data_IF_806174303766
#
_entry.id   IF_806174303766
#
_cell.length_a   1.000
_cell.length_b   1.000
_cell.length_c   1.000
_cell.angle_alpha   90.00
_cell.angle_beta   90.00
_cell.angle_gamma   90.00
#
_symmetry.space_group_name_H-M   'P 1'
#
loop_
_entity.id
_entity.type
_entity.pdbx_description
1 polymer ?
#
# COMPACT_ATOMS: atom_id res chain seq x y z
N UNK A 1 41.89 -20.39 9.39
CA UNK A 1 40.77 -20.84 8.26
C UNK A 1 40.37 -21.55 8.29
N UNK A 2 40.47 -23.52 8.10
CA UNK A 2 40.00 -24.41 7.32
C UNK A 2 38.88 -24.62 8.80
N UNK A 3 39.26 -24.36 10.39
CA UNK A 3 37.62 -24.71 11.22
C UNK A 3 36.59 -23.73 11.17
N UNK A 4 37.41 -22.32 10.61
CA UNK A 4 35.66 -21.47 10.56
C UNK A 4 35.32 -21.97 9.42
N UNK A 5 36.00 -22.32 8.17
CA UNK A 5 34.69 -22.83 7.17
C UNK A 5 34.03 -24.26 7.66
N UNK A 6 34.53 -25.03 8.56
CA UNK A 6 33.84 -26.36 9.17
C UNK A 6 32.40 -25.55 9.86
N UNK A 7 32.49 -24.44 10.63
CA UNK A 7 31.92 -24.10 11.62
C UNK A 7 30.45 -23.43 10.62
N UNK A 8 31.36 -22.66 9.46
CA UNK A 8 30.19 -21.51 9.48
C UNK A 8 29.63 -22.42 8.08
N UNK A 9 30.05 -23.29 7.55
CA UNK A 9 29.23 -23.78 5.75
C UNK A 9 28.35 -25.20 6.69
N UNK A 10 28.85 -25.61 8.02
CA UNK A 10 28.22 -26.46 8.21
C UNK A 10 26.28 -26.10 8.80
N UNK A 11 26.15 -24.83 8.33
CA UNK A 11 25.21 -23.73 8.92
C UNK A 11 23.82 -23.96 7.86
N UNK A 12 22.66 -24.04 7.44
CA UNK A 12 22.12 -23.99 6.61
C UNK A 12 21.74 -22.89 5.70
N UNK A 13 21.91 -23.32 4.23
CA UNK A 13 22.06 -21.94 3.18
C UNK A 13 22.96 -20.86 3.38
N UNK A 14 24.30 -21.34 4.01
CA UNK A 14 25.54 -20.70 4.57
C UNK A 14 26.82 -21.02 3.43
N UNK A 15 27.32 -19.66 2.71
CA UNK A 15 27.95 -19.82 1.46
C UNK A 15 29.09 -19.00 1.85
N UNK A 16 30.54 -19.23 1.10
CA UNK A 16 31.44 -18.31 1.38
C UNK A 16 31.47 -17.67 0.13
N UNK A 17 31.89 -15.98 0.31
CA UNK A 17 32.10 -15.68 -0.87
C UNK A 17 33.39 -14.82 -0.52
N UNK A 18 34.04 -14.21 -1.52
CA UNK A 18 35.24 -13.84 -1.51
C UNK A 18 35.21 -12.58 -2.09
N UNK A 19 35.50 -11.07 -1.48
CA UNK A 19 34.96 -10.23 -2.32
C UNK A 19 36.34 -9.12 -2.62
N UNK A 20 36.60 -9.05 -3.58
CA UNK A 20 37.33 -8.63 -5.27
C UNK A 20 38.11 -7.20 -4.37
N UNK A 21 36.60 -6.58 -3.98
CA UNK A 21 36.92 -5.08 -3.82
C UNK A 21 37.09 -5.28 -2.23
N UNK A 22 37.46 -5.89 -1.25
CA UNK A 22 38.15 -5.44 -0.09
C UNK A 22 39.30 -6.74 -0.07
N UNK A 23 40.14 -6.50 -1.19
CA UNK A 23 41.81 -7.26 -1.38
C UNK A 23 41.51 -8.61 -1.18
N UNK A 24 40.19 -9.29 -1.89
CA UNK A 24 39.57 -10.83 -1.44
C UNK A 24 39.80 -11.25 -0.14
N UNK A 25 39.16 -10.74 1.20
CA UNK A 25 39.02 -11.10 2.19
C UNK A 25 37.49 -12.17 1.89
N UNK A 26 38.09 -12.82 3.02
CA UNK A 26 36.41 -14.15 2.87
C UNK A 26 35.62 -13.72 3.80
N UNK A 27 34.36 -13.81 3.32
CA UNK A 27 33.06 -13.79 4.06
C UNK A 27 32.21 -14.94 3.54
N UNK A 28 31.52 -15.30 5.18
CA UNK A 28 30.38 -16.07 5.15
C UNK A 28 28.95 -15.49 4.90
N UNK A 29 28.30 -15.86 4.25
CA UNK A 29 26.73 -15.45 3.90
C UNK A 29 25.59 -16.16 4.35
N UNK A 30 24.63 -15.78 4.45
CA UNK A 30 23.37 -16.33 4.70
C UNK A 30 22.54 -15.58 3.55
N UNK A 31 22.33 -16.18 2.04
CA UNK A 31 21.02 -15.52 0.92
C UNK A 31 21.74 -13.82 0.68
N UNK A 32 22.71 -14.25 0.66
CA UNK A 32 23.61 -12.51 0.28
C UNK A 32 23.76 -11.77 1.66
N UNK A 33 23.46 -12.62 2.54
CA UNK A 33 23.61 -11.44 4.00
C UNK A 33 24.78 -11.65 4.44
N UNK A 34 25.95 -10.91 5.24
CA UNK A 34 26.95 -11.60 5.60
C UNK A 34 26.81 -11.96 7.17
N UNK A 35 26.82 -12.98 7.73
CA UNK A 35 26.96 -13.06 9.08
C UNK A 35 28.58 -13.39 9.60
N UNK A 36 29.66 -13.33 8.94
CA UNK A 36 31.20 -13.32 9.29
C UNK A 36 31.86 -12.85 8.33
N UNK A 37 32.47 -11.68 8.81
CA UNK A 37 33.72 -11.30 8.05
C UNK A 37 35.24 -11.71 8.91
N UNK A 38 35.75 -12.04 7.55
CA UNK A 38 37.56 -12.97 8.44
C UNK A 38 38.28 -11.83 6.92
N UNK A 39 39.96 -12.16 8.08
CA UNK A 39 41.17 -11.83 6.80
C UNK A 39 41.34 -12.82 5.92
N UNK A 40 42.23 -13.24 5.87
CA UNK A 40 42.85 -14.11 4.70
C UNK A 40 43.22 -15.11 5.89
N UNK A 41 43.72 -14.98 6.37
CA UNK A 41 44.18 -15.86 7.52
C UNK A 41 42.96 -16.48 8.27
N UNK A 42 42.16 -15.86 8.23
CA UNK A 42 41.13 -16.07 9.58
C UNK A 42 41.70 -15.91 10.86
N UNK A 43 42.83 -14.79 11.21
CA UNK A 43 43.29 -14.29 12.19
C UNK A 43 42.77 -13.03 13.28
N UNK A 44 41.64 -12.37 11.91
CA UNK A 44 40.86 -11.83 12.65
C UNK A 44 39.12 -12.06 12.39
N UNK A 45 38.25 -11.87 12.90
CA UNK A 45 36.74 -12.37 12.99
C UNK A 45 36.19 -11.07 13.39
N UNK A 46 34.85 -10.63 12.38
CA UNK A 46 33.76 -9.76 12.81
C UNK A 46 32.78 -10.47 13.03
N UNK A 47 31.98 -10.98 13.92
CA UNK A 47 30.33 -11.56 14.07
C UNK A 47 29.58 -10.19 14.56
N UNK A 48 28.37 -10.38 14.81
CA UNK A 48 27.49 -10.29 15.02
C UNK A 48 26.64 -10.56 16.04
N UNK A 49 26.56 -9.62 17.25
CA UNK A 49 25.70 -10.27 18.52
C UNK A 49 24.98 -8.88 18.95
N UNK A 50 24.03 -9.68 19.71
CA UNK A 50 22.92 -8.05 20.32
C UNK A 50 23.66 -7.34 20.96
N UNK A 51 23.28 -5.84 20.77
CA UNK A 51 23.77 -4.25 21.41
C UNK A 51 24.78 -5.36 22.73
N UNK A 52 23.62 -5.31 23.29
CA UNK A 52 24.11 -6.07 24.89
C UNK A 52 24.96 -6.54 25.24
N UNK A 53 25.14 -7.57 24.38
CA UNK A 53 26.06 -8.98 24.25
C UNK A 53 27.44 -8.23 23.26
N UNK A 54 27.32 -7.57 22.72
CA UNK A 54 28.71 -7.19 21.56
C UNK A 54 29.31 -6.23 22.71
N UNK A 55 28.36 -5.01 23.67
CA UNK A 55 28.92 -4.14 24.44
C UNK A 55 29.56 -5.20 25.87
N UNK A 56 29.24 -6.03 26.35
CA UNK A 56 29.81 -7.01 27.21
C UNK A 56 31.13 -7.72 26.84
N UNK A 57 30.88 -8.43 25.49
CA UNK A 57 32.08 -8.93 24.54
C UNK A 57 33.33 -8.17 24.94
N UNK A 58 33.15 -6.59 23.97
CA UNK A 58 33.63 -5.80 23.57
C UNK A 58 34.22 -5.09 25.25
N UNK A 59 33.78 -5.26 26.32
CA UNK A 59 34.25 -5.45 27.98
C UNK A 59 35.04 -6.06 28.03
N UNK A 60 35.12 -7.66 28.45
CA UNK A 60 35.10 -8.72 28.86
C UNK A 60 36.08 -9.25 27.93
N UNK A 61 36.17 -9.71 26.90
CA UNK A 61 36.63 -10.02 25.69
C UNK A 61 38.64 -9.35 25.29
N UNK A 62 39.83 -10.36 25.75
CA UNK A 62 40.78 -9.76 24.90
C UNK A 62 40.36 -9.74 23.97
N UNK A 63 41.30 -8.98 22.74
CA UNK A 63 41.18 -8.99 21.20
C UNK A 63 39.63 -8.19 20.82
N UNK A 64 38.53 -7.94 21.58
CA UNK A 64 37.56 -7.86 20.93
C UNK A 64 37.50 -6.14 21.00
N UNK A 65 36.80 -5.42 19.92
CA UNK A 65 36.31 -4.49 19.62
C UNK A 65 35.16 -4.00 18.96
N UNK A 66 34.73 -2.86 19.00
CA UNK A 66 33.31 -2.32 18.07
C UNK A 66 33.62 -2.60 16.79
N UNK A 67 33.48 -3.27 15.92
CA UNK A 67 33.74 -3.29 14.33
C UNK A 67 33.77 -1.78 13.81
N UNK A 68 34.48 -1.70 12.89
CA UNK A 68 35.16 0.00 12.00
C UNK A 68 33.29 0.30 10.55
N UNK A 69 34.07 1.06 10.52
CA UNK A 69 33.10 1.67 9.31
C UNK A 69 31.70 2.02 9.91
N UNK A 70 31.16 2.29 11.16
CA UNK A 70 29.92 2.26 11.34
C UNK A 70 29.15 1.09 12.13
N UNK A 71 30.16 -0.20 11.79
CA UNK A 71 29.04 -1.57 11.76
C UNK A 71 29.15 -1.57 13.71
N UNK A 72 30.00 -0.92 14.36
CA UNK A 72 29.90 -1.63 15.96
C UNK A 72 28.29 -1.09 16.18
N UNK A 73 28.19 0.41 15.64
CA UNK A 73 26.94 1.12 15.98
C UNK A 73 25.19 -0.31 16.36
N UNK A 74 25.74 -1.12 15.34
CA UNK A 74 24.59 -1.63 15.15
C UNK A 74 24.78 -3.42 15.64
N UNK A 75 26.06 -3.41 16.62
CA UNK A 75 26.46 -5.04 17.26
C UNK A 75 27.15 -5.35 16.66
N UNK A 76 28.15 -5.45 15.66
CA UNK A 76 29.09 -6.08 15.12
C UNK A 76 30.41 -5.84 15.77
N UNK A 77 31.01 -6.92 16.48
CA UNK A 77 31.95 -7.14 17.19
C UNK A 77 33.47 -7.43 16.02
N UNK A 78 34.47 -6.63 16.49
CA UNK A 78 35.53 -7.52 15.32
C UNK A 78 36.57 -8.08 16.77
N UNK A 79 36.94 -9.05 16.05
CA UNK A 79 37.55 -9.94 17.36
C UNK A 79 39.10 -10.43 16.85
N UNK A 80 40.47 -10.07 17.27
CA UNK A 80 41.16 -10.17 16.78
C UNK A 80 41.88 -11.89 17.51
N UNK A 81 41.76 -12.59 17.09
CA UNK A 81 41.75 -14.29 17.43
C UNK A 81 43.16 -14.85 17.74
N UNK A 82 44.28 -13.85 16.90
CA UNK A 82 45.23 -14.70 16.38
C UNK A 82 45.83 -15.94 15.96
N UNK A 83 46.93 -16.55 15.81
CA UNK A 83 47.10 -17.88 14.74
C UNK A 83 47.19 -19.23 15.93
N UNK A 84 47.33 -19.09 17.04
CA UNK A 84 47.20 -20.11 18.36
C UNK A 84 45.54 -19.90 18.94
N UNK A 85 45.02 -20.33 18.48
CA UNK A 85 44.07 -20.80 19.04
C UNK A 85 43.34 -21.91 19.70
N UNK A 86 43.04 -21.71 21.13
CA UNK A 86 42.50 -22.94 22.62
C UNK A 86 41.76 -23.44 21.88
N UNK A 87 40.92 -24.69 22.26
CA UNK A 87 40.22 -25.42 21.79
C UNK A 87 38.81 -24.93 22.56
N UNK A 88 39.24 -24.22 23.73
CA UNK A 88 37.67 -23.53 24.45
C UNK A 88 37.63 -22.13 24.10
N UNK A 89 38.78 -21.36 23.46
CA UNK A 89 37.99 -20.01 22.46
C UNK A 89 37.35 -20.60 21.12
N UNK A 90 37.97 -21.87 20.13
CA UNK A 90 36.94 -22.28 19.48
C UNK A 90 35.99 -22.74 19.86
N UNK A 91 35.34 -23.10 20.72
CA UNK A 91 34.08 -23.30 21.29
C UNK A 91 33.14 -21.58 21.52
N UNK A 92 34.01 -20.84 21.95
CA UNK A 92 33.22 -19.37 21.97
C UNK A 92 33.17 -18.74 21.23
N UNK A 93 33.90 -19.19 20.10
CA UNK A 93 33.51 -18.31 18.84
C UNK A 93 32.70 -19.28 17.86
N UNK A 94 32.47 -20.56 17.90
CA UNK A 94 31.60 -21.24 17.28
C UNK A 94 30.16 -21.11 18.14
N UNK A 95 30.40 -20.29 19.18
CA UNK A 95 28.66 -19.41 19.61
C UNK A 95 28.61 -18.65 19.37
N UNK A 96 29.12 -17.54 19.22
CA UNK A 96 29.28 -16.28 18.54
C UNK A 96 28.91 -15.89 16.71
N UNK A 97 29.65 -17.35 16.30
CA UNK A 97 29.31 -17.35 14.69
C UNK A 97 27.64 -17.92 14.46
N UNK A 98 27.11 -18.49 15.74
CA UNK A 98 25.65 -19.24 15.68
C UNK A 98 24.95 -18.45 15.73
N UNK A 99 25.27 -17.48 16.63
CA UNK A 99 24.71 -16.19 17.31
C UNK A 99 24.52 -14.95 16.81
N UNK A 100 25.64 -14.96 15.56
CA UNK A 100 25.38 -13.79 14.27
C UNK A 100 24.65 -14.22 13.39
N UNK A 101 24.83 -15.65 12.70
CA UNK A 101 23.81 -16.59 12.09
C UNK A 101 22.69 -15.94 12.05
N UNK A 102 21.99 -16.77 13.27
CA UNK A 102 20.63 -16.58 14.16
C UNK A 102 19.75 -15.04 13.72
N UNK A 103 20.99 -13.71 13.95
CA UNK A 103 20.56 -12.60 14.00
C UNK A 103 20.57 -12.14 12.28
N UNK A 104 20.80 -12.61 11.86
CA UNK A 104 21.29 -12.33 9.92
C UNK A 104 20.45 -13.00 9.51
N UNK A 105 20.01 -14.37 9.28
CA UNK A 105 19.90 -15.41 8.91
C UNK A 105 18.07 -15.19 9.25
N UNK A 106 17.27 -15.45 7.71
CA UNK A 106 15.92 -15.57 7.95
C UNK A 106 15.07 -16.67 8.89
N UNK A 107 14.00 -16.36 9.61
CA UNK A 107 13.72 -17.04 10.81
C UNK A 107 13.23 -18.51 10.76
N UNK A 108 13.17 -18.68 10.00
CA UNK A 108 12.94 -20.11 9.30
C UNK A 108 14.56 -21.02 9.24
N UNK A 109 15.00 -20.39 9.39
CA UNK A 109 16.66 -21.15 9.35
C UNK A 109 16.88 -20.96 10.57
N UNK A 110 17.18 -19.93 11.25
CA UNK A 110 16.85 -19.88 12.60
C UNK A 110 16.82 -20.40 13.77
N UNK A 111 15.71 -21.18 12.88
CA UNK A 111 14.80 -22.01 14.14
C UNK A 111 14.83 -23.80 13.47
N UNK A 112 16.08 -23.94 12.17
CA UNK A 112 16.17 -25.24 12.55
C UNK A 112 17.27 -25.33 12.13
N UNK A 113 18.57 -24.54 12.95
CA UNK A 113 19.87 -24.13 13.05
C UNK A 113 19.91 -25.29 14.65
N UNK A 114 20.36 -26.12 15.14
CA UNK A 114 20.72 -26.77 15.98
C UNK A 114 21.46 -26.17 17.36
N UNK A 115 20.82 -25.66 18.23
CA UNK A 115 22.16 -24.93 18.96
C UNK A 115 22.82 -25.99 19.67
N UNK A 116 24.01 -25.88 19.41
CA UNK A 116 24.70 -26.99 20.07
C UNK A 116 25.01 -26.44 21.90
N UNK A 117 24.21 -26.65 23.10
CA UNK A 117 24.10 -26.60 23.87
C UNK A 117 23.48 -27.99 24.64
N UNK A 118 25.01 -28.76 24.87
CA UNK A 118 24.79 -29.82 25.94
C UNK A 118 23.99 -28.70 27.93
N UNK A 119 23.64 -29.62 28.26
CA UNK A 119 22.71 -29.25 29.59
C UNK A 119 23.67 -28.82 30.51
N UNK A 120 23.88 -27.70 30.66
CA UNK A 120 23.74 -27.40 31.94
C UNK A 120 23.16 -26.79 32.71
N UNK A 121 21.72 -27.38 33.08
CA UNK A 121 21.13 -26.90 34.31
C UNK A 121 21.79 -25.79 35.48
N UNK A 122 22.18 -24.59 35.58
CA UNK A 122 21.92 -24.06 36.66
C UNK A 122 20.30 -23.00 36.52
N UNK A 123 19.72 -22.70 37.41
CA UNK A 123 18.85 -22.09 38.05
C UNK A 123 18.86 -20.95 37.46
N UNK A 124 17.48 -20.34 36.89
CA UNK A 124 17.46 -19.31 36.67
C UNK A 124 17.55 -17.74 37.55
N UNK A 125 18.26 -17.57 37.87
CA UNK A 125 18.30 -16.53 39.28
C UNK A 125 17.70 -15.48 38.36
N UNK A 126 16.63 -14.87 37.93
CA UNK A 126 16.25 -13.88 37.03
C UNK A 126 16.14 -12.58 37.97
N UNK A 127 17.61 -12.19 37.78
CA UNK A 127 17.55 -10.70 38.07
C UNK A 127 16.88 -10.22 36.95
N UNK A 128 16.03 -8.69 37.71
CA UNK A 128 15.15 -8.45 36.13
C UNK A 128 16.16 -7.37 35.59
N UNK A 129 16.65 -7.87 34.18
CA UNK A 129 17.48 -6.86 33.48
C UNK A 129 16.42 -6.66 32.46
N UNK A 130 15.77 -5.28 32.96
CA UNK A 130 15.01 -4.24 32.14
C UNK A 130 15.22 -4.62 30.69
N UNK A 131 14.84 -5.52 29.88
CA UNK A 131 14.54 -5.23 28.64
C UNK A 131 13.50 -4.24 28.41
N UNK A 132 14.09 -2.93 27.61
CA UNK A 132 13.22 -2.10 27.50
C UNK A 132 12.25 -2.75 26.01
N UNK A 133 10.96 -2.76 26.28
CA UNK A 133 10.58 -3.76 25.28
C UNK A 133 10.12 -3.30 24.00
N UNK A 134 11.05 -3.87 23.35
CA UNK A 134 11.14 -3.49 21.74
C UNK A 134 9.37 -3.37 21.17
N UNK A 135 9.20 -2.09 20.96
CA UNK A 135 7.77 -1.40 20.97
C UNK A 135 7.10 -2.44 20.24
N UNK A 136 6.19 -2.66 20.58
CA UNK A 136 5.48 -4.19 20.01
C UNK A 136 4.23 -4.00 18.49
N UNK A 137 4.43 -4.47 17.78
CA UNK A 137 4.25 -4.42 16.50
C UNK A 137 2.82 -3.70 16.00
N UNK A 138 2.22 -4.06 17.26
CA UNK A 138 1.00 -3.19 17.36
C UNK A 138 1.12 -1.39 17.29
N UNK A 139 1.99 -1.32 18.36
CA UNK A 139 2.40 0.39 18.78
C UNK A 139 2.85 1.12 17.35
N UNK A 140 4.12 0.13 16.79
CA UNK A 140 4.65 0.82 15.32
C UNK A 140 3.26 0.94 14.26
N UNK A 141 2.83 0.49 14.03
CA UNK A 141 1.42 0.47 12.80
C UNK A 141 0.33 1.46 13.84
N UNK A 142 0.15 1.54 15.19
CA UNK A 142 -0.66 2.63 15.55
C UNK A 142 -0.27 4.21 15.84
N UNK A 143 1.50 4.37 15.54
CA UNK A 143 2.03 5.15 15.28
C UNK A 143 2.08 5.72 13.78
N UNK A 144 2.60 4.73 12.94
CA UNK A 144 2.02 5.11 11.35
C UNK A 144 0.69 5.50 11.33
N UNK A 145 -0.32 5.05 11.48
CA UNK A 145 -1.50 5.24 11.75
C UNK A 145 -1.77 6.28 12.09
N UNK A 146 -1.02 6.88 13.19
CA UNK A 146 -1.48 8.28 14.09
C UNK A 146 -0.64 9.05 13.42
N UNK A 147 0.48 9.47 12.67
CA UNK A 147 1.56 10.30 11.69
C UNK A 147 0.38 10.44 10.37
N UNK A 148 0.25 9.52 9.93
CA UNK A 148 -0.55 9.32 8.59
C UNK A 148 -2.02 9.93 8.72
N UNK A 149 -2.69 9.84 10.21
CA UNK A 149 -3.69 10.76 10.72
C UNK A 149 -3.26 11.94 10.66
N UNK A 150 -2.20 12.64 10.92
CA UNK A 150 -1.67 13.54 11.33
C UNK A 150 -1.41 14.46 9.56
N UNK A 151 -0.67 13.64 8.97
CA UNK A 151 -0.33 14.06 7.66
C UNK A 151 -2.25 14.33 7.02
N UNK A 152 -2.86 13.89 7.14
CA UNK A 152 -3.87 13.64 6.13
C UNK A 152 -4.35 15.11 7.05
N UNK A 153 -4.38 15.61 8.51
CA UNK A 153 -5.18 16.11 9.11
C UNK A 153 -4.30 17.85 9.05
N UNK A 154 -3.02 17.87 8.47
CA UNK A 154 -2.61 18.87 8.11
C UNK A 154 -2.93 19.41 6.45
N UNK A 155 -3.05 18.06 5.71
CA UNK A 155 -2.86 18.20 4.53
C UNK A 155 -3.97 18.89 4.14
N UNK A 156 -5.84 18.67 5.00
CA UNK A 156 -6.80 18.40 4.91
C UNK A 156 -6.85 20.24 5.32
N UNK A 157 -5.99 21.03 6.12
CA UNK A 157 -5.62 22.24 6.72
C UNK A 157 -5.13 22.95 5.21
N UNK A 158 -4.17 22.40 4.55
CA UNK A 158 -3.63 22.65 3.59
C UNK A 158 -4.37 22.95 2.50
N UNK A 159 -5.43 21.67 2.25
CA UNK A 159 -6.00 22.40 0.90
C UNK A 159 -7.41 22.89 1.13
N UNK A 160 -8.08 22.82 2.56
CA UNK A 160 -9.05 23.82 2.85
C UNK A 160 -8.77 25.46 2.87
N UNK A 161 -7.97 25.55 3.21
CA UNK A 161 -7.44 26.97 2.75
C UNK A 161 -7.29 27.62 1.53
N UNK A 162 -6.79 26.47 0.80
CA UNK A 162 -6.66 26.80 -1.00
C UNK A 162 -7.11 26.60 -1.90
N UNK A 163 -8.04 25.79 -1.30
CA UNK A 163 -8.84 25.03 -2.63
C UNK A 163 -10.11 25.52 -3.20
N UNK A 164 -10.92 26.03 -2.34
CA UNK A 164 -12.12 26.76 -2.47
C UNK A 164 -11.87 28.38 -2.98
N UNK A 165 -10.61 29.29 -2.63
CA UNK A 165 -10.13 30.24 -3.13
C UNK A 165 -9.60 30.24 -5.03
N UNK A 166 -8.74 28.77 -4.83
CA UNK A 166 -8.73 28.47 -6.34
C UNK A 166 -9.52 28.30 -7.21
N UNK A 167 -10.67 27.59 -6.81
CA UNK A 167 -11.47 26.89 -7.56
C UNK A 167 -12.76 28.43 -8.07
N UNK A 168 -12.88 29.12 -7.21
CA UNK A 168 -13.67 30.10 -7.32
C UNK A 168 -13.02 30.99 -8.37
N UNK A 169 -11.52 31.46 -8.37
CA UNK A 169 -11.07 31.96 -9.49
C UNK A 169 -10.76 31.66 -10.60
N UNK A 170 -10.66 29.98 -10.85
CA UNK A 170 -10.60 29.15 -11.76
C UNK A 170 -12.07 29.98 -12.14
N UNK A 171 -13.56 29.70 -11.56
CA UNK A 171 -14.93 29.53 -12.21
C UNK A 171 -14.52 31.16 -12.76
N UNK A 172 -14.59 32.25 -12.09
CA UNK A 172 -14.64 33.78 -12.27
C UNK A 172 -13.47 34.05 -13.52
N UNK A 173 -12.42 33.31 -13.72
CA UNK A 173 -11.78 33.41 -15.18
C UNK A 173 -13.01 33.27 -16.22
N UNK A 174 -13.74 32.28 -16.41
CA UNK A 174 -14.30 31.37 -17.57
C UNK A 174 -15.71 32.24 -17.69
N UNK A 175 -16.20 33.15 -16.22
CA UNK A 175 -17.03 34.15 -16.44
C UNK A 175 -16.88 35.79 -16.68
N UNK A 176 -15.97 35.54 -16.59
CA UNK A 176 -14.95 36.96 -16.25
C UNK A 176 -16.07 38.17 -16.47
N UNK A 177 -16.48 37.98 -15.26
CA UNK A 177 -17.59 39.33 -14.95
C UNK A 177 -19.40 39.14 -15.34
N UNK A 178 -19.25 38.14 -16.24
CA UNK A 178 -20.80 38.33 -17.43
C UNK A 178 -21.45 36.82 -16.04
N UNK A 179 -22.89 37.59 -16.58
CA UNK A 179 -23.70 36.91 -15.46
C UNK A 179 -24.25 35.49 -16.44
N UNK A 180 -24.16 35.65 -17.95
CA UNK A 180 -24.98 34.94 -19.07
C UNK A 180 -23.67 33.34 -19.03
N UNK A 181 -22.61 33.65 -18.92
CA UNK A 181 -21.18 33.12 -19.11
C UNK A 181 -21.44 32.20 -17.74
N UNK A 182 -21.66 33.04 -16.50
CA UNK A 182 -21.74 32.34 -14.89
C UNK A 182 -23.04 31.44 -14.91
N UNK A 183 -23.81 31.68 -15.26
CA UNK A 183 -25.00 30.42 -15.61
C UNK A 183 -24.53 29.71 -16.37
N UNK A 184 -24.60 29.64 -17.58
CA UNK A 184 -24.21 29.38 -19.20
C UNK A 184 -23.07 27.40 -18.51
N UNK A 185 -21.50 27.90 -17.39
CA UNK A 185 -20.92 27.64 -16.89
C UNK A 185 -21.53 26.32 -15.98
N UNK A 186 -22.16 27.22 -14.82
CA UNK A 186 -22.61 26.54 -13.83
C UNK A 186 -23.72 25.68 -14.00
N UNK A 187 -24.46 26.32 -15.02
CA UNK A 187 -25.60 24.58 -15.74
C UNK A 187 -24.44 23.82 -16.12
N UNK A 188 -23.88 23.72 -16.96
CA UNK A 188 -22.63 22.78 -17.61
C UNK A 188 -22.17 21.95 -16.79
N UNK A 189 -21.61 22.88 -15.63
CA UNK A 189 -20.41 21.70 -14.95
C UNK A 189 -21.76 21.30 -13.98
N UNK A 190 -22.70 21.96 -13.48
CA UNK A 190 -23.99 21.20 -12.14
C UNK A 190 -24.26 19.76 -12.93
N UNK A 191 -24.32 20.14 -14.36
CA UNK A 191 -25.14 18.72 -15.50
C UNK A 191 -23.94 17.74 -15.28
N UNK A 192 -23.30 17.83 -16.02
CA UNK A 192 -22.02 17.36 -16.13
C UNK A 192 -21.91 16.48 -15.24
N UNK A 193 -20.91 17.22 -14.47
CA UNK A 193 -20.57 16.81 -13.32
C UNK A 193 -21.13 15.91 -12.32
N UNK A 194 -22.80 15.91 -12.42
CA UNK A 194 -23.54 14.86 -11.52
C UNK A 194 -23.97 14.32 -12.38
N UNK A 195 -24.40 14.11 -13.49
CA UNK A 195 -24.45 12.76 -14.59
C UNK A 195 -23.30 12.15 -14.78
N UNK A 196 -22.41 12.06 -15.33
CA UNK A 196 -21.67 11.95 -15.84
C UNK A 196 -20.75 10.59 -14.43
N UNK A 197 -20.14 11.11 -13.46
CA UNK A 197 -20.41 10.38 -12.52
C UNK A 197 -21.54 9.22 -12.02
N UNK A 198 -22.66 9.79 -11.84
CA UNK A 198 -23.89 8.46 -11.81
C UNK A 198 -23.81 7.39 -12.81
N UNK A 199 -23.32 7.82 -13.65
CA UNK A 199 -23.51 6.89 -15.26
C UNK A 199 -22.12 5.94 -14.61
N UNK A 200 -21.32 6.22 -14.25
CA UNK A 200 -19.85 5.46 -13.74
C UNK A 200 -20.22 4.92 -12.34
N UNK A 201 -20.91 5.37 -11.74
CA UNK A 201 -21.39 4.22 -10.51
C UNK A 201 -22.18 3.66 -10.56
N UNK A 202 -23.15 3.88 -11.85
CA UNK A 202 -24.01 2.80 -12.14
C UNK A 202 -23.17 1.58 -12.92
N UNK A 203 -22.10 1.96 -13.85
CA UNK A 203 -21.28 0.96 -13.96
C UNK A 203 -20.44 0.04 -13.83
N UNK A 204 -20.43 0.40 -12.32
CA UNK A 204 -19.42 -0.50 -11.34
C UNK A 204 -20.64 -1.23 -11.51
N UNK A 205 -21.54 -1.21 -10.71
CA UNK A 205 -22.72 -2.60 -10.20
C UNK A 205 -22.62 -3.29 -11.48
N UNK A 206 -23.05 -2.50 -12.55
CA UNK A 206 -23.34 -3.18 -13.85
C UNK A 206 -22.25 -4.39 -14.43
N UNK A 207 -20.94 -3.55 -14.49
CA UNK A 207 -19.85 -5.09 -14.75
C UNK A 207 -19.44 -5.81 -13.68
N UNK A 208 -20.18 -6.32 -12.79
CA UNK A 208 -19.97 -6.72 -11.43
C UNK A 208 -19.80 -8.15 -11.96
N UNK A 209 -20.65 -9.07 -12.95
CA UNK A 209 -20.41 -10.24 -13.58
C UNK A 209 -19.48 -10.58 -14.46
N UNK A 210 -18.39 -9.80 -14.71
CA UNK A 210 -18.20 -9.50 -16.27
C UNK A 210 -16.31 -10.15 -15.33
N UNK A 211 -15.14 -11.53 -16.68
CA UNK A 211 -14.47 -11.39 -16.33
C UNK A 211 -13.45 -11.04 -15.46
N UNK A 212 -13.39 -9.51 -16.16
CA UNK A 212 -12.43 -8.10 -15.66
C UNK A 212 -13.19 -7.49 -14.67
N UNK A 213 -13.91 -8.17 -13.73
CA UNK A 213 -15.02 -6.72 -12.80
C UNK A 213 -14.44 -5.70 -12.14
N UNK A 214 -13.34 -6.10 -11.46
CA UNK A 214 -12.36 -5.26 -10.73
C UNK A 214 -11.71 -4.04 -11.31
N UNK A 215 -11.12 -4.41 -12.04
CA UNK A 215 -10.44 -3.46 -13.01
C UNK A 215 -10.97 -2.52 -13.09
N UNK A 216 -12.49 -2.90 -14.22
CA UNK A 216 -13.00 -2.06 -14.69
C UNK A 216 -14.14 -1.28 -13.68
N UNK A 217 -14.69 -1.68 -12.55
CA UNK A 217 -15.27 -1.31 -11.51
C UNK A 217 -14.04 -0.17 -10.89
N UNK A 218 -13.07 -0.08 -10.59
CA UNK A 218 -11.88 0.75 -9.87
C UNK A 218 -11.55 2.08 -10.71
N UNK A 219 -11.48 1.51 -12.08
CA UNK A 219 -11.12 2.56 -13.52
C UNK A 219 -12.73 3.74 -13.62
N UNK A 220 -13.85 3.02 -13.24
CA UNK A 220 -15.17 3.29 -13.49
C UNK A 220 -15.59 4.51 -12.04
N UNK A 221 -14.86 4.21 -10.94
CA UNK A 221 -14.95 4.47 -9.63
C UNK A 221 -14.29 5.62 -9.77
N UNK A 222 -13.32 5.63 -10.04
CA UNK A 222 -11.72 6.55 -9.99
C UNK A 222 -12.60 7.80 -10.90
N UNK A 223 -12.72 7.67 -12.60
CA UNK A 223 -13.49 8.13 -12.81
C UNK A 223 -14.82 9.18 -12.42
N UNK A 224 -15.37 8.04 -12.05
CA UNK A 224 -16.81 9.15 -11.47
C UNK A 224 -16.21 9.89 -10.18
N UNK A 225 -15.40 9.67 -9.62
CA UNK A 225 -14.79 10.67 -8.70
C UNK A 225 -13.92 12.03 -9.51
N UNK A 226 -13.03 11.73 -10.04
CA UNK A 226 -12.34 12.63 -10.83
C UNK A 226 -13.63 13.78 -11.94
N UNK A 227 -14.61 13.60 -12.71
CA UNK A 227 -16.02 14.06 -12.85
C UNK A 227 -16.44 14.65 -11.71
N UNK A 228 -16.67 14.26 -10.73
CA UNK A 228 -17.68 14.76 -9.57
C UNK A 228 -16.71 16.22 -9.03
N UNK A 229 -15.23 16.06 -9.35
CA UNK A 229 -14.24 17.27 -8.72
C UNK A 229 -14.88 18.33 -8.70
N UNK A 230 -15.22 18.91 -9.83
CA UNK A 230 -15.64 20.40 -9.78
C UNK A 230 -17.14 20.42 -8.78
N UNK A 231 -17.71 19.64 -9.10
CA UNK A 231 -18.97 19.74 -7.78
C UNK A 231 -18.72 19.80 -6.64
N UNK A 232 -17.49 19.17 -6.55
CA UNK A 232 -16.93 18.88 -4.79
C UNK A 232 -16.51 20.50 -4.84
N UNK A 233 -15.53 20.96 -5.47
CA UNK A 233 -14.84 21.95 -4.96
C UNK A 233 -16.05 23.09 -4.84
N UNK A 234 -17.07 23.24 -5.53
CA UNK A 234 -18.04 24.27 -5.51
C UNK A 234 -18.98 24.15 -4.28
N UNK A 235 -19.23 22.46 -3.98
CA UNK A 235 -19.74 22.43 -2.50
C UNK A 235 -18.96 23.04 -1.31
N UNK A 236 -17.43 23.07 -1.37
CA UNK A 236 -16.58 23.66 -0.51
C UNK A 236 -16.32 25.04 -0.67
N UNK A 237 -16.82 25.57 -1.90
CA UNK A 237 -16.94 27.07 -1.71
C UNK A 237 -18.29 27.51 -0.82
N UNK A 238 -19.85 26.77 -1.25
CA UNK A 238 -20.64 27.42 -0.54
C UNK A 238 -20.56 27.16 0.97
N UNK A 239 -20.43 25.74 1.22
CA UNK A 239 -20.39 24.85 2.83
C UNK A 239 -19.34 25.30 3.35
N UNK A 240 -18.09 25.90 2.78
CA UNK A 240 -17.15 25.81 3.53
C UNK A 240 -17.69 27.21 4.67
N UNK A 241 -16.92 26.84 5.94
CA UNK A 241 -17.24 27.38 7.30
C UNK A 241 -15.54 27.80 7.50
N UNK A 242 -15.09 28.61 6.47
CA UNK A 242 -13.62 29.30 6.65
C UNK A 242 -13.46 30.09 6.09
N UNK A 243 -12.66 31.15 5.79
CA UNK A 243 -11.85 32.25 5.41
C UNK A 243 -11.75 32.79 4.23
N UNK A 244 -11.26 30.80 3.51
CA UNK A 244 -10.89 30.51 2.14
C UNK A 244 -12.25 30.39 1.49
N UNK A 245 -13.41 29.98 2.19
CA UNK A 245 -14.29 29.44 1.27
C UNK A 245 -15.27 30.96 1.28
N UNK A 246 -15.61 31.65 2.08
CA UNK A 246 -16.14 33.05 2.07
C UNK A 246 -14.76 34.09 1.10
N UNK A 247 -13.87 33.80 1.03
CA UNK A 247 -13.40 34.47 -0.31
C UNK A 247 -13.61 34.18 -1.52
N UNK A 248 -14.00 32.78 -1.50
CA UNK A 248 -14.40 32.32 -2.96
C UNK A 248 -15.59 32.44 -3.10
N UNK A 249 -16.81 32.70 -2.09
CA UNK A 249 -17.54 32.75 -2.41
C UNK A 249 -18.12 34.68 -2.85
N UNK A 250 -16.98 35.66 -2.13
CA UNK A 250 -17.18 36.76 -2.63
C UNK A 250 -16.76 36.97 -4.36
N UNK A 251 -15.56 36.10 -4.96
CA UNK A 251 -15.03 35.95 -5.99
C UNK A 251 -16.32 35.36 -6.79
N UNK A 252 -16.95 34.55 -6.49
CA UNK A 252 -17.92 33.97 -7.20
C UNK A 252 -19.23 35.37 -7.17
N UNK A 253 -19.61 35.89 -6.62
CA UNK A 253 -20.61 36.71 -6.41
C UNK A 253 -19.91 37.95 -7.33
N UNK A 254 -18.45 38.75 -7.48
CA UNK A 254 -18.49 39.37 -7.93
C UNK A 254 -18.32 39.28 -9.32
N UNK A 255 -17.20 38.27 -9.75
CA UNK A 255 -16.50 38.29 -11.37
C UNK A 255 -16.98 36.36 -12.25
N UNK A 256 -18.06 35.53 -11.05
CA UNK A 256 -18.64 34.46 -11.15
C UNK A 256 -19.98 34.89 -11.44
N UNK A 257 -21.05 35.91 -11.58
CA UNK A 257 -22.14 35.75 -11.32
C UNK A 257 -23.37 35.29 -11.66
N UNK A 258 -23.99 34.53 -10.69
CA UNK A 258 -25.26 33.48 -11.22
C UNK A 258 -24.76 31.66 -11.26
N UNK A 259 -23.18 32.00 -11.59
CA UNK A 259 -22.68 30.56 -11.48
C UNK A 259 -22.73 29.41 -10.29
N UNK A 260 -23.13 30.20 -9.05
CA UNK A 260 -23.80 29.25 -7.79
C UNK A 260 -25.21 28.27 -7.89
N UNK A 261 -25.93 29.61 -8.23
CA UNK A 261 -27.11 29.42 -8.48
C UNK A 261 -27.68 28.02 -9.82
N UNK A 262 -27.13 29.05 -10.83
CA UNK A 262 -27.18 27.93 -11.87
C UNK A 262 -26.42 26.43 -11.97
N UNK A 263 -25.34 26.33 -10.96
CA UNK A 263 -24.81 24.43 -10.67
C UNK A 263 -25.62 23.90 -9.86
N UNK A 264 -26.42 24.48 -8.91
CA UNK A 264 -27.50 23.47 -7.89
C UNK A 264 -28.37 23.31 -9.38
N UNK A 265 -29.29 24.22 -10.35
CA UNK A 265 -30.32 23.82 -10.81
C UNK A 265 -29.83 22.83 -11.93
N UNK A 266 -28.30 22.61 -12.06
CA UNK A 266 -27.76 21.99 -13.00
C UNK A 266 -27.59 20.42 -12.83
N UNK A 267 -27.13 20.70 -11.29
CA UNK A 267 -27.37 19.20 -11.16
C UNK A 267 -28.62 18.33 -10.34
N UNK A 268 -29.26 19.36 -10.21
CA UNK A 268 -30.91 18.83 -10.40
C UNK A 268 -31.06 18.16 -11.35
N UNK A 269 -30.93 18.57 -12.56
CA UNK A 269 -31.33 18.70 -13.97
C UNK A 269 -30.26 16.92 -14.55
N UNK A 270 -29.22 16.94 -14.00
CA UNK A 270 -28.48 15.85 -14.12
C UNK A 270 -28.73 14.92 -13.07
N UNK A 271 -29.99 14.91 -12.18
CA UNK A 271 -30.32 13.65 -11.97
C UNK A 271 -31.02 13.51 -12.44
N UNK A 272 -32.49 14.79 -12.46
CA UNK A 272 -33.42 14.08 -13.10
C UNK A 272 -33.28 13.62 -14.86
N UNK A 273 -32.66 13.84 -15.49
CA UNK A 273 -31.77 13.22 -16.59
C UNK A 273 -31.46 11.41 -16.01
N UNK A 274 -30.52 11.76 -15.28
CA UNK A 274 -29.77 10.06 -15.12
C UNK A 274 -31.06 9.42 -14.45
N UNK A 275 -32.15 9.86 -13.75
CA UNK A 275 -33.33 8.73 -13.63
C UNK A 275 -34.24 8.12 -14.66
N UNK A 276 -34.40 9.37 -15.62
CA UNK A 276 -34.97 9.39 -16.92
C UNK A 276 -34.03 8.18 -18.14
N UNK A 277 -32.90 8.19 -17.76
CA UNK A 277 -32.25 7.50 -18.83
C UNK A 277 -32.38 5.85 -17.77
N UNK A 278 -31.71 5.74 -16.84
CA UNK A 278 -32.54 4.58 -16.01
C UNK A 278 -33.95 3.99 -16.17
N UNK A 279 -34.71 4.76 -15.86
CA UNK A 279 -36.15 4.44 -16.55
C UNK A 279 -36.27 3.83 -18.09
N UNK A 280 -36.21 4.51 -18.94
CA UNK A 280 -35.97 4.77 -20.29
C UNK A 280 -35.62 2.96 -20.21
N UNK A 281 -34.30 2.68 -19.93
CA UNK A 281 -33.46 1.59 -20.12
C UNK A 281 -34.03 0.52 -19.25
N UNK A 282 -34.69 0.59 -17.99
CA UNK A 282 -35.71 -0.35 -17.69
C UNK A 282 -36.61 -1.01 -18.74
N UNK A 283 -37.55 0.14 -18.69
CA UNK A 283 -38.81 0.14 -19.86
C UNK A 283 -38.55 -0.60 -20.75
N UNK A 284 -37.51 -0.17 -21.77
CA UNK A 284 -36.86 -0.78 -22.90
C UNK A 284 -36.13 -2.31 -23.00
N UNK A 285 -35.97 -2.69 -21.71
CA UNK A 285 -35.27 -4.20 -20.74
C UNK A 285 -36.58 -4.97 -20.79
N UNK A 286 -37.75 -4.19 -20.32
CA UNK A 286 -39.19 -4.78 -19.88
C UNK A 286 -39.68 -5.50 -21.29
N UNK A 287 -39.84 -4.19 -22.31
CA UNK A 287 -40.29 -4.73 -23.26
C UNK A 287 -40.18 -5.38 -24.17
N UNK A 288 -38.61 -5.47 -24.60
CA UNK A 288 -37.90 -6.68 -24.76
C UNK A 288 -37.89 -8.25 -24.38
N UNK A 289 -38.18 -8.39 -22.90
CA UNK A 289 -38.85 -10.17 -22.45
C UNK A 289 -40.08 -10.15 -22.78
N UNK A 290 -40.91 -9.18 -22.78
CA UNK A 290 -42.67 -8.89 -23.28
C UNK A 290 -42.86 -9.56 -24.93
N UNK A 291 -42.07 -8.94 -25.49
CA UNK A 291 -42.43 -9.13 -26.85
C UNK A 291 -41.32 -10.62 -27.24
N UNK A 292 -40.17 -10.85 -26.44
CA UNK A 292 -39.62 -12.54 -26.38
C UNK A 292 -40.84 -13.58 -25.94
N UNK A 293 -41.31 -12.88 -25.02
CA UNK A 293 -42.36 -14.24 -24.45
C UNK A 293 -43.57 -14.40 -25.39
N UNK A 294 -44.06 -13.09 -25.97
CA UNK A 294 -45.07 -13.25 -27.11
C UNK A 294 -44.88 -14.19 -28.12
N UNK A 295 -43.35 -13.82 -29.01
CA UNK A 295 -42.58 -14.60 -29.99
C UNK A 295 -42.69 -16.12 -29.21
N UNK A 296 -42.04 -16.45 -28.36
CA UNK A 296 -42.28 -17.80 -27.52
C UNK A 296 -44.04 -18.73 -27.50
N UNK A 297 -45.03 -17.74 -27.36
CA UNK A 297 -46.33 -18.21 -27.10
C UNK A 297 -46.72 -18.56 -28.63
N UNK A 298 -46.10 -17.29 -29.88
CA UNK A 298 -46.61 -17.62 -30.79
C UNK A 298 -46.10 -18.58 -31.19
N UNK A 299 -45.00 -19.16 -31.26
CA UNK A 299 -44.18 -20.32 -31.68
C UNK A 299 -44.57 -21.51 -31.23
N UNK A 300 -45.52 -21.62 -30.19
CA UNK A 300 -46.30 -22.79 -29.20
C UNK A 300 -47.54 -22.73 -29.87
N UNK A 301 -48.14 -21.62 -30.32
CA UNK A 301 -49.52 -21.49 -30.73
C UNK A 301 -49.36 -22.14 -32.59
N UNK A 302 -48.22 -21.86 -33.18
CA UNK A 302 -48.11 -22.09 -34.64
C UNK A 302 -47.95 -23.84 -34.41
N UNK A 303 -49.61 -24.16 -34.99
CA UNK A 303 -49.63 -25.57 -35.05
C UNK A 303 -48.71 -26.04 -36.00
N UNK A 304 -48.49 -27.23 -36.11
CA UNK A 304 -47.90 -28.35 -37.45
C UNK A 304 -49.33 -28.57 -38.24
N UNK A 305 -50.42 -27.12 -38.53
CA UNK A 305 -50.81 -27.17 -39.56
C UNK A 305 -50.52 -27.00 -40.68
N UNK A 306 -48.98 -27.04 -41.50
CA UNK A 306 -48.48 -26.95 -42.81
C UNK A 306 -48.23 -28.58 -43.27
N UNK A 307 -49.00 -29.62 -42.52
CA UNK A 307 -48.54 -31.15 -43.07
C UNK A 307 -49.95 -32.04 -43.44
N UNK A 308 -51.20 -31.44 -43.32
CA UNK A 308 -52.14 -32.01 -43.51
C UNK A 308 -53.24 -31.60 -44.74
N UNK A 309 -52.67 -31.87 -45.77
CA UNK A 309 -53.56 -31.63 -46.94
C UNK A 309 -54.82 -33.12 -46.98
N UNK A 310 -55.97 -32.74 -46.91
CA UNK A 310 -56.41 -33.71 -46.87
C UNK A 310 -56.61 -34.60 -48.51
N UNK A 311 -56.01 -35.76 -48.68
CA UNK A 311 -55.80 -36.30 -49.47
C UNK A 311 -57.29 -36.61 -50.32
N UNK A 312 -57.42 -36.02 -52.00
CA UNK A 312 -58.92 -36.19 -52.38
C UNK A 312 -59.31 -37.39 -52.33
N UNK A 313 -60.71 -37.76 -51.63
CA UNK A 313 -61.39 -39.11 -51.72
C UNK A 313 -62.11 -38.86 -53.48
N UNK A 314 -62.09 -40.22 -53.77
CA UNK A 314 -62.52 -40.37 -55.02
C UNK A 314 -61.38 -40.82 -56.10
#
# INVERSE_FOLDING_TARGET
>A
MRRLEEISLSLPEAERVDIEAWDGHPTFRVRGKNFVFCNLEATSLTVKLSKEEAEAVVATEPGASAAGYGLGRHGWVALDIGTDVSEEKWSQLEEWIYTSFTLVAPKRLARITPTRRGIVMTTPETSPATAKPGMPPWAKKAIGIAVMAVVLVIAYFILAAFLPRWWAQRIASLANGSFSAGIAWGLLFGLVCTLVPLIFFRAVWQVRKRKHARIMQITALALGVIFALPNLLSLTVVLGNNNAAHAGERILDVDGPGFRGASVVGAVLGVALFLGLVALGYMYKKRGKDLDKMRGELKQHEPQSKGEAPAPEI
#
